data_IF_258286420372
#
_entry.id   IF_258286420372
#
_cell.length_a   1.000
_cell.length_b   1.000
_cell.length_c   1.000
_cell.angle_alpha   90.00
_cell.angle_beta   90.00
_cell.angle_gamma   90.00
#
_symmetry.space_group_name_H-M   'P 1'
#
loop_
_entity.id
_entity.type
_entity.pdbx_description
1 polymer ?
#
# COMPACT_ATOMS: atom_id res chain seq x y z
N UNK A 1 -10.65 -11.06 -37.27
CA UNK A 1 -8.97 -9.80 -36.72
C UNK A 1 -9.44 -10.05 -35.40
N UNK A 2 -8.37 -10.75 -34.67
CA UNK A 2 -8.37 -11.25 -33.00
C UNK A 2 -8.52 -9.80 -32.07
N UNK A 3 -9.29 -9.63 -31.70
CA UNK A 3 -9.49 -8.51 -30.89
C UNK A 3 -9.18 -8.51 -29.21
N UNK A 4 -8.56 -8.31 -28.57
CA UNK A 4 -8.74 -8.45 -27.18
C UNK A 4 -9.78 -7.42 -26.65
N UNK A 5 -10.16 -7.53 -25.58
CA UNK A 5 -11.60 -7.16 -25.36
C UNK A 5 -11.51 -7.17 -23.56
N UNK A 6 -12.04 -6.58 -23.25
CA UNK A 6 -12.16 -6.61 -21.51
C UNK A 6 -12.32 -7.54 -20.88
N UNK A 7 -12.98 -8.55 -21.31
CA UNK A 7 -13.12 -10.01 -21.05
C UNK A 7 -11.99 -10.64 -20.87
N UNK A 8 -10.95 -10.57 -21.90
CA UNK A 8 -9.68 -11.50 -21.76
C UNK A 8 -8.55 -10.65 -20.79
N UNK A 9 -8.90 -9.50 -20.83
CA UNK A 9 -8.00 -8.88 -19.72
C UNK A 9 -8.38 -9.41 -18.42
N UNK A 10 -9.71 -9.49 -18.27
CA UNK A 10 -10.26 -9.70 -16.74
C UNK A 10 -10.04 -11.86 -16.79
N UNK A 11 -10.13 -12.23 -17.22
CA UNK A 11 -9.62 -13.32 -17.33
C UNK A 11 -8.06 -13.84 -16.98
N UNK A 12 -7.38 -12.93 -17.33
CA UNK A 12 -5.87 -12.71 -17.11
C UNK A 12 -5.69 -12.45 -15.86
N UNK A 13 -6.54 -11.89 -15.64
CA UNK A 13 -6.54 -11.00 -13.78
C UNK A 13 -6.78 -11.98 -13.35
N UNK A 14 -7.82 -12.68 -13.73
CA UNK A 14 -8.47 -14.49 -12.33
C UNK A 14 -7.39 -14.91 -12.27
N UNK A 15 -6.45 -15.87 -13.78
CA UNK A 15 -5.15 -16.19 -13.35
C UNK A 15 -4.14 -15.88 -12.92
N UNK A 16 -4.25 -14.73 -12.86
CA UNK A 16 -3.25 -14.12 -11.89
C UNK A 16 -3.28 -14.07 -10.77
N UNK A 17 -4.44 -14.07 -10.20
CA UNK A 17 -5.04 -14.26 -9.15
C UNK A 17 -4.59 -15.71 -8.55
N UNK A 18 -5.24 -16.55 -9.52
CA UNK A 18 -5.21 -18.40 -9.13
C UNK A 18 -3.68 -18.45 -9.17
N UNK A 19 -2.91 -17.55 -9.86
CA UNK A 19 -1.14 -17.98 -9.70
C UNK A 19 -1.14 -17.60 -7.91
N UNK A 20 -1.50 -16.88 -7.83
CA UNK A 20 -1.36 -16.68 -6.18
C UNK A 20 -0.23 -15.08 -6.58
N UNK A 21 -0.48 -13.70 -7.27
CA UNK A 21 -0.16 -12.59 -7.84
C UNK A 21 -0.40 -11.48 -7.12
N UNK A 22 0.06 -10.86 -5.88
CA UNK A 22 -0.53 -9.91 -5.34
C UNK A 22 -1.44 -8.68 -6.12
N UNK A 23 -2.62 -8.28 -5.52
CA UNK A 23 -2.55 -7.32 -6.17
C UNK A 23 -1.96 -6.16 -6.59
N UNK A 24 -1.10 -5.35 -6.28
CA UNK A 24 -0.16 -4.57 -6.47
C UNK A 24 0.51 -4.93 -8.14
N UNK A 25 0.84 -6.18 -7.67
CA UNK A 25 1.64 -7.06 -9.21
C UNK A 25 0.33 -6.69 -10.17
N UNK A 26 -0.19 -7.22 -10.34
CA UNK A 26 -1.58 -7.22 -11.42
C UNK A 26 -2.02 -6.12 -11.97
N UNK A 27 -2.21 -5.45 -10.80
CA UNK A 27 -2.40 -3.46 -10.99
C UNK A 27 -0.79 -3.26 -12.09
N UNK A 28 0.33 -3.43 -11.80
CA UNK A 28 1.52 -3.03 -12.60
C UNK A 28 1.37 -3.62 -13.93
N UNK A 29 0.58 -4.93 -14.19
CA UNK A 29 0.97 -5.69 -15.50
C UNK A 29 -0.31 -4.74 -16.40
N UNK A 30 -1.36 -4.53 -15.44
CA UNK A 30 -2.34 -3.55 -16.37
C UNK A 30 -1.91 -2.33 -16.52
N UNK A 31 -0.90 -1.75 -15.77
CA UNK A 31 -0.50 -0.07 -16.37
C UNK A 31 0.45 -0.57 -17.44
N UNK A 32 1.29 -1.59 -17.60
CA UNK A 32 1.94 -1.91 -18.47
C UNK A 32 1.09 -1.80 -20.08
N UNK A 33 0.30 -2.65 -19.69
CA UNK A 33 -0.66 -3.33 -20.96
C UNK A 33 -1.42 -1.77 -21.49
N UNK A 34 -1.97 -1.39 -20.47
CA UNK A 34 -2.74 0.50 -20.58
C UNK A 34 -1.66 1.58 -21.51
N UNK A 35 -0.33 1.47 -21.11
CA UNK A 35 0.52 2.56 -21.87
C UNK A 35 0.93 1.44 -23.34
N UNK A 36 1.10 0.04 -23.12
CA UNK A 36 1.40 -0.16 -24.56
C UNK A 36 0.16 0.29 -25.45
N UNK A 37 -0.69 0.07 -24.87
CA UNK A 37 -2.40 0.55 -25.95
C UNK A 37 -2.44 1.92 -25.86
N UNK A 38 -1.74 2.71 -25.43
CA UNK A 38 -1.81 4.12 -25.33
C UNK A 38 -0.84 4.35 -26.57
N UNK A 39 0.49 3.49 -26.61
CA UNK A 39 2.00 3.51 -27.46
C UNK A 39 1.42 3.13 -28.83
N UNK A 40 0.65 2.15 -29.30
CA UNK A 40 0.10 1.85 -30.14
C UNK A 40 -0.95 2.54 -30.91
N UNK A 41 -1.89 3.50 -29.70
CA UNK A 41 -2.57 4.33 -30.30
C UNK A 41 -1.85 5.62 -31.07
N UNK A 42 -0.64 6.42 -30.60
CA UNK A 42 0.40 7.60 -30.30
C UNK A 42 0.99 7.44 -31.42
N UNK A 43 1.96 6.03 -31.44
CA UNK A 43 2.94 6.34 -32.39
C UNK A 43 3.12 5.18 -33.37
N UNK A 44 2.24 4.42 -33.13
CA UNK A 44 2.36 3.45 -34.16
C UNK A 44 1.20 3.03 -35.50
N UNK A 45 -0.03 4.72 -35.72
CA UNK A 45 -0.90 4.97 -36.28
C UNK A 45 -2.21 4.00 -35.72
N UNK A 46 -2.23 3.67 -34.64
CA UNK A 46 -3.15 2.63 -34.55
C UNK A 46 -4.47 3.57 -33.76
N UNK A 47 -4.64 4.65 -34.70
CA UNK A 47 -5.55 5.65 -33.41
C UNK A 47 -6.93 4.63 -33.23
N UNK A 48 -7.97 3.78 -34.27
CA UNK A 48 -8.66 2.38 -34.11
C UNK A 48 -8.90 2.13 -32.72
N UNK A 49 -7.67 1.34 -32.47
CA UNK A 49 -8.10 0.63 -30.99
C UNK A 49 -8.29 1.16 -30.32
N UNK A 50 -9.09 0.61 -29.17
CA UNK A 50 -9.89 0.88 -27.83
C UNK A 50 -8.57 -0.08 -27.16
N UNK A 51 -8.41 0.67 -25.86
CA UNK A 51 -7.59 0.06 -24.52
C UNK A 51 -9.02 -0.48 -23.79
N UNK A 52 -8.20 -1.95 -23.78
CA UNK A 52 -9.00 -2.73 -23.17
C UNK A 52 -9.09 -3.06 -21.45
N UNK A 53 -8.47 -2.27 -21.63
CA UNK A 53 -7.98 -1.69 -19.94
C UNK A 53 -8.83 -1.11 -19.00
N UNK A 54 -9.35 -0.52 -19.66
CA UNK A 54 -10.73 0.88 -18.79
C UNK A 54 -11.67 0.00 -19.14
N UNK A 55 -12.07 -1.08 -19.71
CA UNK A 55 -13.54 -1.74 -19.31
C UNK A 55 -12.98 -2.41 -17.88
N UNK A 56 -11.94 -3.16 -17.16
CA UNK A 56 -11.71 -3.76 -16.30
C UNK A 56 -11.77 -3.18 -14.79
N UNK A 57 -12.38 -3.45 -13.89
CA UNK A 57 -12.38 -3.39 -12.76
C UNK A 57 -10.86 -3.66 -12.08
N UNK A 58 -9.76 -3.06 -11.82
CA UNK A 58 -8.70 -3.34 -11.04
C UNK A 58 -8.80 -3.50 -9.70
N UNK A 59 -7.97 -4.63 -9.66
CA UNK A 59 -8.27 -5.04 -8.36
C UNK A 59 -7.77 -4.02 -7.17
N UNK A 60 -8.53 -4.19 -5.71
CA UNK A 60 -8.22 -3.84 -4.78
C UNK A 60 -7.08 -3.45 -4.03
N UNK A 61 -5.65 -2.86 -4.23
CA UNK A 61 -4.87 -2.73 -3.01
C UNK A 61 -5.21 -3.30 -1.75
N UNK A 62 -4.20 -3.80 -1.21
CA UNK A 62 -4.23 -3.94 0.35
C UNK A 62 -4.19 -2.79 1.24
N UNK A 63 -4.19 -2.56 2.07
CA UNK A 63 -4.02 -1.30 3.11
C UNK A 63 -2.39 -1.77 3.22
N UNK A 64 -1.57 -0.48 2.82
CA UNK A 64 -0.32 -0.94 2.81
C UNK A 64 0.43 -0.87 3.67
N UNK A 65 1.20 -1.01 4.49
CA UNK A 65 1.97 -1.13 5.97
C UNK A 65 1.99 0.33 6.12
N UNK A 66 1.14 0.59 7.26
CA UNK A 66 1.43 2.03 8.03
C UNK A 66 1.47 1.68 9.66
N UNK A 67 2.01 0.81 10.04
CA UNK A 67 3.13 -0.05 11.12
C UNK A 67 4.14 0.77 11.75
N UNK A 68 3.63 1.66 12.73
CA UNK A 68 4.95 2.30 12.88
C UNK A 68 5.44 1.43 13.77
N UNK A 69 6.83 2.30 14.53
CA UNK A 69 7.78 1.48 15.56
C UNK A 69 6.82 1.69 16.28
N UNK A 70 6.43 1.53 17.99
CA UNK A 70 6.13 1.99 19.61
C UNK A 70 6.84 1.28 20.43
N UNK A 71 6.82 2.31 21.41
CA UNK A 71 6.87 1.98 22.88
C UNK A 71 8.70 1.65 22.40
N UNK A 72 9.06 0.84 23.25
CA UNK A 72 10.71 0.20 23.48
C UNK A 72 11.12 -0.43 22.12
N UNK A 73 10.49 -0.75 21.33
CA UNK A 73 10.53 -1.51 19.80
C UNK A 73 11.84 -1.11 19.16
N UNK A 74 11.89 0.59 19.08
CA UNK A 74 13.34 0.71 18.45
C UNK A 74 14.66 0.69 19.14
N UNK A 75 14.52 0.56 20.42
CA UNK A 75 15.33 0.36 21.48
C UNK A 75 16.08 -1.06 21.27
N UNK A 76 15.17 -1.70 21.65
CA UNK A 76 15.27 -3.32 21.05
C UNK A 76 15.77 -3.56 19.77
N UNK A 77 15.06 -2.90 18.82
CA UNK A 77 15.71 -3.19 17.73
C UNK A 77 17.35 -2.33 17.49
N UNK A 78 17.79 -1.31 17.87
CA UNK A 78 19.58 -0.86 17.89
C UNK A 78 19.95 -1.88 18.29
N UNK A 79 19.58 -2.38 20.03
CA UNK A 79 20.46 -3.38 20.52
C UNK A 79 20.98 -4.35 19.49
N UNK A 80 19.55 -5.02 19.47
CA UNK A 80 20.23 -6.50 18.72
C UNK A 80 21.06 -5.88 17.42
N UNK A 81 21.22 -5.10 16.57
CA UNK A 81 21.80 -4.49 16.07
C UNK A 81 23.27 -4.42 16.29
N UNK A 82 23.44 -3.37 17.40
CA UNK A 82 24.31 -3.61 17.79
C UNK A 82 25.43 -5.01 18.31
N UNK A 83 24.62 -5.60 18.21
CA UNK A 83 24.87 -7.06 18.88
C UNK A 83 25.62 -7.99 17.86
N UNK A 84 24.96 -7.49 16.53
CA UNK A 84 24.96 -8.38 15.53
C UNK A 84 26.19 -8.31 14.36
N UNK A 85 25.07 -6.54 14.08
CA UNK A 85 25.81 -5.98 12.99
C UNK A 85 25.76 -4.31 13.43
N UNK A 86 27.17 -4.14 13.95
CA UNK A 86 27.31 -2.98 14.68
C UNK A 86 27.62 -1.54 13.30
N UNK A 87 28.09 -2.23 12.19
CA UNK A 87 28.37 -1.41 10.38
C UNK A 87 26.68 -0.66 10.23
N UNK A 88 25.67 -1.74 10.78
CA UNK A 88 24.26 -1.43 9.90
C UNK A 88 24.03 -0.14 11.05
N UNK A 89 24.27 -0.11 12.34
CA UNK A 89 23.44 0.82 13.45
C UNK A 89 23.40 2.01 12.99
N UNK A 90 23.67 2.77 11.69
CA UNK A 90 23.53 3.99 10.91
C UNK A 90 22.95 4.24 10.40
N UNK A 91 22.52 3.15 9.88
CA UNK A 91 21.97 2.78 8.54
C UNK A 91 20.40 2.88 9.23
N UNK A 92 20.32 1.77 10.52
CA UNK A 92 18.75 1.59 10.64
C UNK A 92 18.36 2.96 11.91
N UNK A 93 19.41 4.35 12.26
CA UNK A 93 18.76 4.89 12.67
C UNK A 93 18.53 6.17 11.90
N UNK A 94 19.18 6.28 11.08
CA UNK A 94 18.24 7.05 9.68
C UNK A 94 17.44 6.89 9.41
N UNK A 95 17.15 5.27 8.87
CA UNK A 95 15.95 4.79 8.27
C UNK A 95 14.75 4.98 9.37
N UNK A 96 14.95 4.28 11.11
CA UNK A 96 13.82 4.94 11.80
C UNK A 96 13.68 6.22 12.03
N UNK A 97 14.38 7.33 12.25
CA UNK A 97 14.44 8.46 12.15
C UNK A 97 13.15 9.50 11.22
N UNK A 98 13.25 9.00 9.93
CA UNK A 98 12.34 9.11 8.78
C UNK A 98 10.82 8.49 8.84
N UNK A 99 10.46 7.89 9.87
CA UNK A 99 9.24 6.92 10.36
C UNK A 99 8.30 7.03 11.66
N UNK A 100 9.46 8.40 12.40
CA UNK A 100 8.93 7.74 13.97
C UNK A 100 7.80 9.17 13.95
N UNK A 101 6.31 8.79 14.67
CA UNK A 101 5.57 9.57 14.76
C UNK A 101 5.54 9.34 16.38
N UNK A 102 5.77 10.54 17.62
CA UNK A 102 5.87 10.31 18.95
C UNK A 102 4.71 9.41 19.43
N UNK A 103 4.77 8.33 19.66
CA UNK A 103 3.82 7.49 20.42
C UNK A 103 2.71 8.66 21.52
N UNK A 104 3.45 9.69 22.14
CA UNK A 104 2.67 10.46 23.00
C UNK A 104 1.69 11.36 22.60
N UNK A 105 2.07 11.47 21.07
CA UNK A 105 0.68 12.37 20.14
C UNK A 105 -0.28 11.85 20.11
N UNK A 106 -0.29 10.17 20.04
CA UNK A 106 -1.06 9.44 20.60
C UNK A 106 -1.82 8.50 21.25
N UNK A 107 -1.33 8.87 22.56
CA UNK A 107 -1.64 8.75 23.47
C UNK A 107 -2.38 9.75 24.46
N UNK A 108 -3.15 10.89 23.76
CA UNK A 108 -3.51 11.62 24.29
C UNK A 108 -4.77 10.99 25.29
N UNK A 109 -4.89 10.64 26.54
CA UNK A 109 -6.72 9.95 26.73
C UNK A 109 -7.59 11.13 26.68
N UNK A 110 -8.27 11.29 25.90
CA UNK A 110 -9.69 11.92 25.54
C UNK A 110 -10.33 12.09 26.66
N UNK A 111 -9.95 13.36 27.27
CA UNK A 111 -10.82 14.44 28.45
C UNK A 111 -11.93 13.93 28.70
N UNK A 112 -11.97 12.76 29.99
CA UNK A 112 -13.30 13.06 30.40
C UNK A 112 -13.82 14.10 30.85
N UNK A 113 -15.59 14.20 29.72
CA UNK A 113 -16.34 15.38 29.61
C UNK A 113 -16.57 15.78 31.35
N UNK A 114 -16.94 16.56 31.97
CA UNK A 114 -17.88 17.33 32.98
C UNK A 114 -19.13 16.43 33.15
N UNK A 115 -20.26 15.17 33.31
CA UNK A 115 -21.23 15.38 33.48
C UNK A 115 -21.45 14.17 33.80
N UNK A 116 -21.19 14.05 35.10
CA UNK A 116 -21.68 12.69 35.83
C UNK A 116 -21.33 12.91 37.34
N UNK A 117 -21.77 13.82 37.77
CA UNK A 117 -22.26 14.40 39.58
C UNK A 117 -23.03 15.12 39.64
N UNK A 118 -24.10 14.27 39.08
CA UNK A 118 -26.03 15.03 39.69
C UNK A 118 -26.72 14.02 39.55
N UNK A 119 -26.89 13.36 40.48
CA UNK A 119 -27.91 12.50 41.35
C UNK A 119 -27.51 11.96 42.55
N UNK A 120 -26.96 12.14 43.33
CA UNK A 120 -26.98 12.16 45.06
C UNK A 120 -27.45 13.29 45.56
N UNK A 121 -28.80 13.81 45.79
CA UNK A 121 -29.44 14.63 46.97
C UNK A 121 -30.90 15.21 46.20
N UNK A 122 -31.73 13.94 47.23
CA UNK A 122 -33.18 14.16 46.82
C UNK A 122 -33.65 12.81 46.98
#
# INVERSE_FOLDING_TARGET
MSSIRGKDVAQAMKEMEVEGKGANTIRLHLALLSHLFKVARTEWGMESIDNPVEYVRKPKLPQGRDRRLVGDEESRLLEAFRAIHPELVAIVIVAVAQDIVDAETLYSPKSRGPSEVAGMIT
#
